data_IF_566178498290
#
_entry.id   IF_566178498290
#
_cell.length_a   1.000
_cell.length_b   1.000
_cell.length_c   1.000
_cell.angle_alpha   90.00
_cell.angle_beta   90.00
_cell.angle_gamma   90.00
#
_symmetry.space_group_name_H-M   'P 1'
#
loop_
_entity.id
_entity.type
_entity.pdbx_description
1 polymer ?
#
# COMPACT_ATOMS: atom_id res chain seq x y z
N UNK A 1 -64.04 31.13 27.29
CA UNK A 1 -63.36 30.83 28.62
C UNK A 1 -62.63 29.48 27.86
N UNK A 2 -61.41 28.97 28.53
CA UNK A 2 -60.79 27.96 27.62
C UNK A 2 -60.99 27.04 29.04
N UNK A 3 -61.40 25.79 28.80
CA UNK A 3 -61.31 24.79 30.08
C UNK A 3 -60.28 23.65 29.57
N UNK A 4 -59.65 23.90 30.69
CA UNK A 4 -58.44 23.07 30.13
C UNK A 4 -57.72 21.77 31.18
N UNK A 5 -57.39 20.70 31.04
CA UNK A 5 -56.58 19.60 31.72
C UNK A 5 -57.65 18.80 32.34
N UNK A 6 -57.30 17.32 31.82
CA UNK A 6 -56.64 16.37 32.36
C UNK A 6 -57.19 15.40 32.13
N UNK A 7 -56.45 14.08 31.77
CA UNK A 7 -55.74 13.32 33.08
C UNK A 7 -54.72 12.40 31.97
N UNK A 8 -53.64 12.15 32.67
CA UNK A 8 -52.44 10.97 31.70
C UNK A 8 -52.68 8.97 32.22
N UNK A 9 -52.75 8.30 31.45
CA UNK A 9 -52.36 6.66 32.17
C UNK A 9 -51.78 5.98 30.99
N UNK A 10 -50.41 6.27 31.47
CA UNK A 10 -49.12 5.03 32.10
C UNK A 10 -48.90 3.91 30.25
N UNK A 11 -48.09 4.21 29.95
CA UNK A 11 -47.01 2.76 30.13
C UNK A 11 -45.50 3.38 29.17
N UNK A 12 -44.60 3.49 30.02
CA UNK A 12 -43.43 3.45 29.66
C UNK A 12 -42.98 2.71 27.87
N UNK A 13 -42.40 3.52 27.09
CA UNK A 13 -41.30 3.07 26.51
C UNK A 13 -41.31 4.51 25.74
N UNK A 14 -39.73 4.80 26.28
CA UNK A 14 -39.23 6.35 25.35
C UNK A 14 -39.48 6.18 23.78
N UNK A 15 -40.39 7.08 23.55
CA UNK A 15 -40.20 7.15 21.77
C UNK A 15 -39.00 7.45 21.16
N UNK A 16 -38.13 6.63 20.77
CA UNK A 16 -36.87 6.46 20.42
C UNK A 16 -36.97 7.46 19.30
N UNK A 17 -36.95 8.44 19.08
CA UNK A 17 -36.88 9.23 17.67
C UNK A 17 -36.50 8.65 16.82
N UNK A 18 -37.13 8.43 15.33
CA UNK A 18 -36.14 8.17 14.41
C UNK A 18 -34.87 9.00 13.43
N UNK A 19 -35.01 10.33 14.11
CA UNK A 19 -33.75 11.03 13.37
C UNK A 19 -32.56 10.72 13.85
N UNK A 20 -32.62 9.60 15.06
CA UNK A 20 -31.26 9.33 15.62
C UNK A 20 -30.74 8.03 14.70
N UNK A 21 -31.48 7.27 14.44
CA UNK A 21 -31.23 6.44 13.21
C UNK A 21 -30.56 6.19 12.10
N UNK A 22 -31.63 8.17 11.31
CA UNK A 22 -31.38 8.11 10.53
C UNK A 22 -30.28 9.28 10.10
N UNK A 23 -29.57 9.91 11.56
CA UNK A 23 -28.47 10.85 11.71
C UNK A 23 -27.34 9.53 11.47
N UNK A 24 -27.48 8.57 12.46
CA UNK A 24 -26.17 7.96 12.67
C UNK A 24 -26.35 6.23 11.09
N UNK A 25 -27.17 6.65 10.51
CA UNK A 25 -27.51 5.53 9.35
C UNK A 25 -26.33 6.55 7.81
N UNK A 26 -26.85 8.31 7.83
CA UNK A 26 -25.98 8.77 7.57
C UNK A 26 -24.61 8.76 8.25
N UNK A 27 -24.21 9.20 9.05
CA UNK A 27 -22.78 9.02 9.39
C UNK A 27 -21.96 7.72 9.09
N UNK A 28 -22.57 6.60 8.99
CA UNK A 28 -22.34 5.28 8.53
C UNK A 28 -21.98 5.22 6.86
N UNK A 29 -23.06 5.59 6.24
CA UNK A 29 -22.58 5.73 5.12
C UNK A 29 -21.24 7.12 4.66
N UNK A 30 -21.57 8.06 5.17
CA UNK A 30 -20.38 9.06 5.07
C UNK A 30 -18.87 8.18 5.26
N UNK A 31 -18.87 7.58 6.00
CA UNK A 31 -17.46 6.86 6.65
C UNK A 31 -17.00 6.07 5.91
N UNK A 32 -18.42 4.97 4.86
CA UNK A 32 -18.00 4.55 4.37
C UNK A 32 -17.79 4.85 2.85
N UNK A 33 -18.23 5.89 3.05
CA UNK A 33 -17.60 6.45 1.40
C UNK A 33 -16.27 7.20 1.41
N UNK A 34 -15.80 7.62 3.06
CA UNK A 34 -14.70 8.03 2.68
C UNK A 34 -13.71 7.05 2.96
N UNK A 35 -14.22 5.80 3.70
CA UNK A 35 -12.96 4.98 3.44
C UNK A 35 -12.64 3.97 1.93
N UNK A 36 -14.07 4.11 1.21
CA UNK A 36 -13.85 3.72 -0.02
C UNK A 36 -12.94 4.39 -1.00
N UNK A 37 -13.09 5.93 -0.58
CA UNK A 37 -12.71 6.97 -1.82
C UNK A 37 -10.84 6.84 -1.21
N UNK A 38 -10.48 7.23 0.09
CA UNK A 38 -9.16 6.34 0.77
C UNK A 38 -8.47 5.25 0.39
N UNK A 39 -9.51 4.15 0.07
CA UNK A 39 -8.33 2.58 -0.56
C UNK A 39 -8.42 2.86 -2.20
N UNK A 40 -8.93 3.98 -2.88
CA UNK A 40 -9.03 3.90 -4.58
C UNK A 40 -7.75 4.87 -4.28
N UNK A 41 -7.27 5.63 -3.78
CA UNK A 41 -6.01 6.65 -3.77
C UNK A 41 -4.67 5.55 -3.63
N UNK A 42 -4.88 5.05 -2.61
CA UNK A 42 -3.51 3.85 -2.02
C UNK A 42 -2.94 2.97 -3.29
N UNK A 43 -4.35 2.86 -4.23
CA UNK A 43 -3.96 1.73 -5.41
C UNK A 43 -2.79 2.68 -6.71
N UNK A 44 -2.07 3.77 -6.80
CA UNK A 44 -1.62 4.20 -7.55
C UNK A 44 -0.47 2.66 -7.87
N UNK A 45 -1.16 1.40 -8.70
CA UNK A 45 -0.66 0.97 -9.24
C UNK A 45 0.02 1.31 -10.69
N UNK A 46 1.12 2.54 -10.07
CA UNK A 46 2.25 2.84 -10.93
C UNK A 46 3.08 1.78 -11.94
N UNK A 47 2.24 1.71 -12.85
CA UNK A 47 2.38 0.81 -14.19
C UNK A 47 3.56 1.61 -14.95
N UNK A 48 4.96 1.36 -14.47
CA UNK A 48 5.76 1.82 -15.20
C UNK A 48 5.97 1.27 -16.66
N UNK A 49 4.97 1.70 -17.39
CA UNK A 49 4.96 0.89 -18.85
C UNK A 49 6.29 1.31 -19.31
N UNK A 50 7.12 0.60 -19.07
CA UNK A 50 8.32 0.11 -20.17
C UNK A 50 8.63 -0.99 -20.46
N UNK A 51 9.29 -1.30 -21.87
CA UNK A 51 9.38 -3.09 -21.68
C UNK A 51 10.93 -3.45 -21.44
N UNK A 52 11.57 -2.27 -20.60
CA UNK A 52 13.07 -3.05 -20.86
C UNK A 52 13.61 -1.42 -19.91
N UNK A 53 14.60 -1.94 -18.80
CA UNK A 53 15.40 -0.57 -18.42
C UNK A 53 16.95 -1.07 -18.84
N UNK A 54 17.68 -0.12 -19.51
CA UNK A 54 18.99 0.19 -19.64
C UNK A 54 19.74 0.83 -19.08
N UNK A 55 20.79 -0.05 -18.43
CA UNK A 55 21.33 0.64 -17.08
C UNK A 55 23.21 0.73 -17.92
N UNK A 56 23.30 2.15 -17.54
CA UNK A 56 24.84 2.41 -17.63
C UNK A 56 25.38 2.79 -16.47
N UNK A 57 26.59 2.61 -16.22
CA UNK A 57 27.46 2.71 -15.24
C UNK A 57 28.69 2.24 -14.98
N UNK A 58 28.98 1.98 -13.41
CA UNK A 58 30.26 1.01 -12.79
C UNK A 58 30.05 -0.45 -12.63
N UNK A 59 30.97 -0.62 -11.45
CA UNK A 59 31.17 -2.00 -10.85
C UNK A 59 30.00 -2.32 -10.26
N UNK A 60 29.23 -1.12 -9.65
CA UNK A 60 27.81 -1.07 -8.75
C UNK A 60 26.69 -1.01 -9.75
N UNK A 61 26.94 -1.45 -10.28
CA UNK A 61 25.12 -1.77 -11.21
C UNK A 61 25.63 -2.65 -12.39
N UNK A 62 26.69 -3.29 -12.76
CA UNK A 62 27.37 -4.27 -13.31
C UNK A 62 27.12 -5.57 -12.99
N UNK A 63 25.94 -5.94 -13.75
CA UNK A 63 25.23 -7.65 -13.32
C UNK A 63 26.10 -8.68 -13.96
N UNK A 64 27.35 -8.14 -15.05
CA UNK A 64 28.11 -9.17 -15.74
C UNK A 64 29.09 -8.72 -17.28
N UNK A 65 28.24 -7.50 -17.02
CA UNK A 65 29.03 -6.56 -18.53
C UNK A 65 30.35 -7.01 -18.46
N UNK A 66 31.40 -6.64 -17.44
CA UNK A 66 32.43 -6.89 -17.41
C UNK A 66 33.16 -8.18 -17.10
N UNK A 67 32.63 -9.32 -16.86
CA UNK A 67 33.33 -10.38 -17.25
C UNK A 67 32.16 -10.82 -18.34
N UNK A 68 31.85 -10.49 -18.85
CA UNK A 68 31.46 -10.85 -20.36
C UNK A 68 32.63 -10.36 -20.89
N UNK A 69 33.54 -9.45 -21.24
CA UNK A 69 34.33 -9.03 -21.60
C UNK A 69 36.33 -8.85 -20.92
N UNK A 70 35.85 -9.17 -20.30
CA UNK A 70 37.46 -9.47 -19.24
C UNK A 70 37.24 -11.04 -18.01
N UNK A 71 38.43 -10.75 -17.48
CA UNK A 71 38.23 -12.38 -16.31
C UNK A 71 37.32 -11.53 -14.91
N UNK A 72 36.68 -12.89 -14.73
CA UNK A 72 35.45 -12.34 -13.40
C UNK A 72 36.28 -12.09 -12.16
N UNK A 73 35.59 -11.51 -11.58
CA UNK A 73 36.09 -11.10 -10.33
C UNK A 73 36.30 -12.41 -9.63
N UNK A 74 36.76 -13.14 -9.09
CA UNK A 74 37.15 -14.31 -7.89
C UNK A 74 37.05 -13.61 -6.95
N UNK A 75 36.63 -15.08 -6.31
CA UNK A 75 36.16 -15.80 -4.77
C UNK A 75 36.76 -14.49 -4.34
N UNK A 76 36.12 -13.25 -3.37
CA UNK A 76 35.07 -14.06 -2.17
C UNK A 76 33.58 -13.53 -2.92
N UNK A 77 33.40 -12.49 -4.07
CA UNK A 77 32.21 -12.29 -4.68
C UNK A 77 31.48 -13.21 -4.64
N UNK A 78 30.50 -12.96 -4.38
CA UNK A 78 28.75 -13.89 -4.65
C UNK A 78 28.83 -15.27 -3.55
N UNK A 79 29.79 -15.14 -2.61
CA UNK A 79 29.62 -16.06 -1.56
C UNK A 79 28.65 -16.53 -0.85
N UNK A 80 28.23 -14.80 -0.10
CA UNK A 80 27.29 -14.68 0.62
C UNK A 80 26.02 -14.90 0.02
N UNK A 81 25.34 -14.10 -0.91
CA UNK A 81 24.43 -14.64 -1.40
C UNK A 81 24.08 -15.66 -2.39
N UNK A 82 25.07 -15.73 -2.87
CA UNK A 82 24.53 -16.50 -4.63
C UNK A 82 25.28 -18.32 -4.17
N UNK A 83 26.04 -18.32 -3.42
CA UNK A 83 27.44 -19.08 -2.83
C UNK A 83 27.90 -19.65 -4.20
N UNK A 84 28.00 -18.88 -5.10
CA UNK A 84 29.57 -18.97 -6.07
C UNK A 84 29.92 -17.50 -6.53
N UNK A 85 30.84 -17.61 -6.90
CA UNK A 85 31.28 -16.32 -7.88
C UNK A 85 30.66 -16.31 -9.33
N UNK A 86 30.08 -14.90 -8.93
CA UNK A 86 28.68 -14.40 -10.13
C UNK A 86 29.84 -13.61 -10.96
N UNK A 87 30.85 -13.09 -10.70
CA UNK A 87 31.85 -11.86 -11.73
C UNK A 87 30.96 -10.88 -11.51
N UNK A 88 30.30 -10.06 -10.87
CA UNK A 88 29.73 -8.79 -9.74
C UNK A 88 30.94 -8.78 -9.15
N UNK A 89 31.05 -7.41 -8.60
CA UNK A 89 31.93 -6.61 -7.57
C UNK A 89 30.62 -6.61 -6.30
N UNK A 90 30.01 -7.52 -5.98
CA UNK A 90 29.05 -7.49 -5.05
C UNK A 90 29.02 -9.43 -4.42
N UNK A 91 29.14 -9.31 -3.21
CA UNK A 91 28.94 -10.70 -2.69
C UNK A 91 27.59 -10.65 -2.39
N UNK A 92 26.41 -10.20 -2.80
CA UNK A 92 25.20 -9.92 -2.76
C UNK A 92 24.68 -9.54 -4.17
N UNK A 93 23.18 -9.27 -3.68
CA UNK A 93 22.63 -8.37 -4.93
C UNK A 93 23.29 -7.21 -5.51
N UNK A 94 22.75 -6.09 -6.24
CA UNK A 94 23.54 -5.03 -6.79
C UNK A 94 21.97 -3.98 -6.44
N UNK A 95 22.30 -2.95 -6.56
CA UNK A 95 20.91 -2.27 -6.10
C UNK A 95 20.25 -2.02 -7.45
N UNK A 96 20.07 -2.52 -8.44
CA UNK A 96 19.31 -2.69 -9.86
C UNK A 96 18.56 -3.83 -9.81
N UNK A 97 18.77 -4.47 -8.90
CA UNK A 97 18.06 -6.11 -8.93
C UNK A 97 17.14 -5.85 -7.67
N UNK A 98 16.70 -4.46 -7.43
CA UNK A 98 15.94 -3.93 -6.31
C UNK A 98 14.54 -3.13 -7.26
N UNK A 99 15.21 -2.76 -8.15
CA UNK A 99 13.84 -1.56 -9.28
C UNK A 99 12.95 -1.90 -9.78
#
# INVERSE_FOLDING_TARGET
RPVGASWCRVREMGCFRPRNLAVFRQLLLAAGLVLALHAKVHHIDAKCEFDAIFNFGDSNSDTGGFYAAFPAQSSPWGMTYFGMPTGRASDGRLVVDFL
#
